data_IF_160615635483
#
_entry.id   IF_160615635483
#
_cell.length_a   1.000
_cell.length_b   1.000
_cell.length_c   1.000
_cell.angle_alpha   90.00
_cell.angle_beta   90.00
_cell.angle_gamma   90.00
#
_symmetry.space_group_name_H-M   'P 1'
#
loop_
_entity.id
_entity.type
_entity.pdbx_description
1 polymer ?
#
# COMPACT_ATOMS: atom_id res chain seq x y z
N UNK A 1 14.58 -10.76 19.29
CA UNK A 1 13.93 -10.76 18.13
C UNK A 1 12.21 -10.59 18.47
N UNK A 2 11.93 -9.20 18.01
CA UNK A 2 10.71 -8.94 18.57
C UNK A 2 10.01 -9.52 17.18
N UNK A 3 8.87 -10.42 17.78
CA UNK A 3 8.29 -10.78 16.20
C UNK A 3 7.34 -9.77 15.90
N UNK A 4 7.13 -9.12 14.80
CA UNK A 4 6.41 -8.41 14.49
C UNK A 4 4.76 -8.31 14.45
N UNK A 5 3.80 -7.89 14.48
CA UNK A 5 2.62 -8.10 14.34
C UNK A 5 2.27 -8.13 13.35
N UNK A 6 0.99 -9.08 12.72
CA UNK A 6 0.88 -9.36 11.45
C UNK A 6 0.34 -7.90 10.52
N UNK A 7 0.69 -8.22 9.45
CA UNK A 7 0.46 -6.13 8.63
C UNK A 7 -0.76 -6.10 9.25
N UNK A 8 -1.79 -7.04 8.63
CA UNK A 8 -3.55 -6.92 8.34
C UNK A 8 -3.57 -6.01 9.90
N UNK A 9 -3.35 -6.89 11.48
CA UNK A 9 -3.52 -6.63 12.64
C UNK A 9 -2.91 -5.17 12.38
N UNK A 10 -1.94 -4.61 12.20
CA UNK A 10 -1.37 -3.12 12.20
C UNK A 10 -1.88 -2.44 11.44
N UNK A 11 -2.25 -3.01 10.25
CA UNK A 11 -3.75 -1.82 9.99
C UNK A 11 -4.65 -1.21 10.76
N UNK A 12 -5.32 -2.47 10.90
CA UNK A 12 -6.66 -2.59 11.45
C UNK A 12 -6.62 -1.84 12.78
N UNK A 13 -5.18 -1.78 13.41
CA UNK A 13 -4.92 -0.76 15.07
C UNK A 13 -4.54 0.25 14.58
N UNK A 14 -3.98 0.55 13.62
CA UNK A 14 -3.60 2.32 13.06
C UNK A 14 -4.71 2.90 12.50
N UNK A 15 -5.76 2.00 11.41
CA UNK A 15 -6.59 3.18 10.73
C UNK A 15 -8.12 2.38 10.70
N UNK A 16 -8.23 1.17 11.22
CA UNK A 16 -9.40 0.30 11.13
C UNK A 16 -10.49 1.36 12.04
N UNK A 17 -10.35 2.24 13.22
CA UNK A 17 -11.60 3.03 13.61
C UNK A 17 -11.31 4.65 12.78
N UNK A 18 -10.87 4.99 11.82
CA UNK A 18 -10.77 6.36 11.17
C UNK A 18 -11.81 6.54 10.73
N UNK A 19 -12.45 7.45 11.01
CA UNK A 19 -13.81 8.08 9.99
C UNK A 19 -13.55 8.76 8.85
N UNK A 20 -12.26 8.95 8.65
CA UNK A 20 -11.93 9.54 7.19
C UNK A 20 -11.38 9.24 6.27
N UNK A 21 -11.35 7.67 6.83
CA UNK A 21 -10.33 6.81 6.32
C UNK A 21 -11.57 6.17 5.38
N UNK A 22 -11.88 6.11 4.15
CA UNK A 22 -12.98 4.91 3.63
C UNK A 22 -12.93 3.51 3.98
N UNK A 23 -14.19 3.28 3.93
CA UNK A 23 -14.05 1.78 4.74
C UNK A 23 -13.09 0.33 3.55
N UNK A 24 -13.83 0.74 2.17
CA UNK A 24 -13.05 0.28 1.41
C UNK A 24 -11.40 -0.20 1.36
N UNK A 25 -10.52 0.74 2.27
CA UNK A 25 -9.56 0.61 2.47
C UNK A 25 -9.49 -0.64 3.65
N UNK A 26 -10.12 -0.89 4.22
CA UNK A 26 -10.72 -1.96 5.47
C UNK A 26 -10.63 -2.96 4.92
N UNK A 27 -10.57 -3.34 3.72
CA UNK A 27 -10.53 -4.46 2.97
C UNK A 27 -9.47 -4.83 1.98
N UNK A 28 -8.90 -3.48 1.27
CA UNK A 28 -8.38 -3.89 0.49
C UNK A 28 -6.50 -3.43 1.14
N UNK A 29 -6.62 -2.96 1.89
CA UNK A 29 -4.97 -2.97 2.53
C UNK A 29 -4.82 -4.25 3.04
N UNK A 30 -5.74 -4.83 4.17
CA UNK A 30 -5.30 -5.85 4.63
C UNK A 30 -5.51 -7.31 3.48
N UNK A 31 -5.77 -7.34 2.35
CA UNK A 31 -5.90 -8.51 1.40
C UNK A 31 -4.61 -7.86 0.87
N UNK A 32 -4.24 -6.89 0.55
CA UNK A 32 -2.09 -6.74 -0.07
C UNK A 32 -1.00 -7.22 1.30
N UNK A 33 -1.91 -6.94 2.53
CA UNK A 33 -1.09 -7.62 3.55
C UNK A 33 -0.88 -9.01 3.54
N UNK A 34 -2.08 -9.84 3.14
CA UNK A 34 -1.94 -10.90 3.23
C UNK A 34 -1.25 -11.88 2.00
N UNK A 35 -0.75 -10.96 0.99
CA UNK A 35 -0.22 -11.83 0.04
C UNK A 35 1.18 -11.11 0.21
N UNK A 36 1.74 -9.62 0.86
CA UNK A 36 2.85 -9.60 1.25
C UNK A 36 3.36 -10.91 2.58
N UNK A 37 2.73 -11.14 3.42
CA UNK A 37 2.90 -12.36 4.30
C UNK A 37 2.82 -13.79 4.13
N UNK A 38 2.19 -13.75 2.68
CA UNK A 38 2.27 -15.09 2.14
C UNK A 38 3.83 -16.03 1.25
N UNK A 39 3.51 -17.74 2.03
CA UNK A 39 5.05 -17.97 1.66
C UNK A 39 4.70 -19.63 1.04
N UNK A 40 4.84 -19.72 -0.03
CA UNK A 40 5.64 -18.64 -0.93
C UNK A 40 4.68 -17.75 -2.30
N UNK A 41 5.33 -16.89 -2.24
CA UNK A 41 4.57 -16.04 -2.53
C UNK A 41 4.03 -16.16 -4.40
N UNK A 42 3.11 -15.91 -4.21
CA UNK A 42 1.86 -15.96 -4.78
C UNK A 42 1.59 -14.34 -5.75
N UNK A 43 2.93 -14.23 -6.87
CA UNK A 43 2.77 -13.40 -7.73
C UNK A 43 1.81 -12.70 -8.41
N UNK A 44 0.56 -13.66 -8.69
CA UNK A 44 -0.78 -13.40 -9.65
C UNK A 44 -1.47 -12.52 -8.36
N UNK A 45 -1.74 -13.37 -7.39
CA UNK A 45 -2.87 -13.12 -6.46
C UNK A 45 -2.35 -11.88 -5.73
N UNK A 46 -0.77 -11.75 -5.73
CA UNK A 46 -0.22 -10.43 -4.35
C UNK A 46 -0.72 -9.14 -5.78
N UNK A 47 -0.48 -9.62 -7.24
CA UNK A 47 -0.34 -8.49 -8.44
C UNK A 47 -1.71 -7.95 -8.27
N UNK A 48 -2.45 -8.91 -8.63
CA UNK A 48 -4.17 -8.68 -8.65
C UNK A 48 -4.51 -7.75 -7.15
N UNK A 49 -4.45 -7.60 -5.63
CA UNK A 49 -4.53 -7.59 -4.76
C UNK A 49 -3.86 -5.83 -4.66
N UNK A 50 -3.05 -5.31 -5.27
CA UNK A 50 -1.86 -4.25 -5.65
C UNK A 50 -2.96 -3.54 -6.25
N UNK A 51 -3.32 -4.08 -7.29
CA UNK A 51 -4.03 -3.28 -8.67
C UNK A 51 -5.56 -3.29 -7.91
N UNK A 52 -6.41 -3.88 -7.08
CA UNK A 52 -7.71 -3.30 -6.60
C UNK A 52 -7.12 -2.31 -5.64
N UNK A 53 -6.39 -2.03 -4.81
CA UNK A 53 -6.05 -1.15 -3.83
C UNK A 53 -5.80 0.14 -4.87
N UNK A 54 -4.62 0.10 -5.95
CA UNK A 54 -4.40 1.29 -6.63
C UNK A 54 -5.49 1.53 -7.28
N UNK A 55 -6.51 0.85 -8.29
CA UNK A 55 -7.77 1.32 -8.92
C UNK A 55 -8.31 2.22 -8.13
N UNK A 56 -8.88 1.51 -6.92
CA UNK A 56 -9.59 2.35 -5.21
C UNK A 56 -9.02 3.64 -5.63
N UNK A 57 -7.49 3.62 -5.04
CA UNK A 57 -6.84 5.10 -4.86
C UNK A 57 -6.79 5.95 -5.76
N UNK A 58 -7.07 5.18 -7.30
CA UNK A 58 -6.57 6.51 -9.11
C UNK A 58 -8.89 6.21 -9.08
N UNK A 59 -9.40 6.17 -8.25
CA UNK A 59 -10.98 6.65 -8.72
C UNK A 59 -11.59 7.85 -7.65
N UNK A 60 -12.59 8.63 -8.57
CA UNK A 60 -12.89 9.62 -7.56
C UNK A 60 -13.37 9.87 -6.09
N UNK A 61 -13.64 8.40 -6.02
CA UNK A 61 -14.21 7.81 -4.24
C UNK A 61 -12.69 7.55 -3.50
N UNK A 62 -12.04 6.80 -3.76
CA UNK A 62 -10.79 6.56 -3.52
C UNK A 62 -9.71 7.79 -3.21
N UNK A 63 -9.45 8.54 -4.45
CA UNK A 63 -8.50 9.76 -4.50
C UNK A 63 -9.01 10.81 -3.51
N UNK A 64 -8.69 10.55 -2.31
CA UNK A 64 -8.80 11.13 -0.94
C UNK A 64 -7.19 11.56 -0.42
N UNK A 65 -6.93 12.63 -0.14
CA UNK A 65 -5.86 12.93 1.04
C UNK A 65 -6.06 11.68 2.23
N UNK A 66 -6.99 11.85 3.02
CA UNK A 66 -7.23 10.79 4.01
C UNK A 66 -6.96 9.36 3.82
N UNK A 67 -7.24 9.01 2.49
CA UNK A 67 -7.01 7.65 1.77
C UNK A 67 -5.24 7.23 1.50
N UNK A 68 -5.20 8.21 1.04
CA UNK A 68 -3.29 8.40 0.58
C UNK A 68 -2.21 8.73 1.25
N UNK A 69 -2.56 9.21 2.44
CA UNK A 69 -1.67 9.26 3.53
C UNK A 69 -2.07 8.11 4.63
N UNK A 70 -3.23 7.90 4.65
CA UNK A 70 -2.97 6.60 5.51
C UNK A 70 -2.32 5.14 5.00
N UNK A 71 -2.38 5.00 3.79
CA UNK A 71 -1.81 3.91 2.99
C UNK A 71 0.03 4.54 2.68
N UNK A 72 0.42 5.48 2.90
CA UNK A 72 1.66 6.17 2.49
C UNK A 72 2.36 5.60 3.79
N UNK A 73 1.67 6.52 5.22
CA UNK A 73 2.25 6.55 6.36
C UNK A 73 2.39 5.18 7.19
N UNK A 74 1.15 3.74 6.71
CA UNK A 74 1.20 2.76 6.81
C UNK A 74 2.42 1.94 6.30
N UNK A 75 2.89 2.28 4.84
CA UNK A 75 4.02 1.22 4.91
C UNK A 75 5.55 2.45 4.28
N UNK A 76 5.38 3.45 4.76
CA UNK A 76 6.59 4.09 5.20
C UNK A 76 7.11 4.00 6.97
N UNK A 77 6.33 3.63 7.41
CA UNK A 77 6.37 3.25 9.01
C UNK A 77 6.18 2.08 9.52
N UNK A 78 7.14 1.08 9.23
CA UNK A 78 6.72 -0.19 9.45
C UNK A 78 6.74 -0.28 10.97
N UNK A 79 7.93 0.53 11.82
CA UNK A 79 8.18 0.38 12.88
C UNK A 79 7.39 0.92 13.79
N UNK A 80 6.80 2.01 13.31
CA UNK A 80 5.55 2.76 14.59
C UNK A 80 4.51 2.12 14.16
N UNK A 81 4.02 1.19 13.53
CA UNK A 81 2.60 -0.09 13.46
C UNK A 81 3.12 -1.00 13.85
N UNK A 82 4.21 -1.47 14.52
CA UNK A 82 4.77 -2.77 14.80
C UNK A 82 5.02 -3.77 14.11
N UNK A 83 5.10 -3.85 13.35
CA UNK A 83 5.53 -4.36 11.71
C UNK A 83 7.31 -4.35 11.54
N UNK A 84 7.88 -5.34 10.98
CA UNK A 84 9.29 -5.60 10.25
C UNK A 84 9.73 -4.96 9.84
N UNK A 85 8.53 -4.46 8.49
CA UNK A 85 9.58 -3.50 6.98
C UNK A 85 9.98 -4.88 6.29
N UNK A 86 10.19 -5.77 6.80
CA UNK A 86 10.43 -7.32 5.77
C UNK A 86 9.42 -7.54 4.87
N UNK A 87 9.82 -7.71 3.59
CA UNK A 87 9.66 -7.97 2.49
C UNK A 87 10.66 -8.56 1.22
N UNK A 88 11.81 -8.55 2.07
CA UNK A 88 12.72 -8.91 1.29
C UNK A 88 13.00 -10.60 0.60
N UNK A 89 12.12 -11.15 1.01
CA UNK A 89 11.50 -12.41 0.25
C UNK A 89 10.57 -12.36 -1.08
N UNK A 90 9.95 -11.26 -1.77
CA UNK A 90 9.20 -11.06 -2.68
C UNK A 90 10.40 -10.68 -4.00
N UNK A 91 9.64 -11.22 -5.06
CA UNK A 91 10.73 -10.15 -6.17
C UNK A 91 10.53 -8.75 -5.91
N UNK A 92 12.02 -8.32 -6.70
CA UNK A 92 12.08 -7.13 -6.32
C UNK A 92 11.39 -6.10 -6.96
N UNK A 93 10.77 -6.51 -7.89
CA UNK A 93 9.41 -5.07 -8.66
C UNK A 93 8.40 -5.02 -8.02
N UNK A 94 8.25 -6.10 -6.77
CA UNK A 94 7.43 -5.68 -5.84
C UNK A 94 7.48 -5.14 -4.51
N UNK A 95 8.81 -5.41 -4.25
CA UNK A 95 9.84 -4.18 -3.14
C UNK A 95 9.45 -3.18 -3.73
N UNK A 96 10.40 -2.81 -4.98
CA UNK A 96 10.63 -0.91 -4.97
C UNK A 96 8.95 -0.62 -5.19
N UNK A 97 7.90 -1.27 -5.94
CA UNK A 97 6.44 -0.92 -5.65
C UNK A 97 6.07 -0.49 -4.11
N UNK A 98 5.96 -1.30 -3.37
CA UNK A 98 5.80 -1.58 -2.06
C UNK A 98 6.63 -0.44 -1.34
N UNK A 99 7.49 0.27 -1.69
CA UNK A 99 8.89 1.09 -0.70
C UNK A 99 7.74 2.29 -1.86
N UNK A 100 8.01 2.78 -3.17
CA UNK A 100 6.95 4.09 -3.96
C UNK A 100 5.82 4.55 -2.71
N UNK A 101 4.90 3.49 -2.10
CA UNK A 101 3.66 3.48 -1.37
C UNK A 101 4.43 4.35 -0.54
N UNK A 102 5.01 4.54 0.37
CA UNK A 102 5.59 4.99 1.64
C UNK A 102 6.75 6.35 1.00
N UNK A 103 6.54 6.53 -0.23
CA UNK A 103 7.46 8.02 -0.69
C UNK A 103 6.61 8.91 -0.71
N UNK A 104 5.95 9.41 -1.63
CA UNK A 104 5.04 10.75 -1.65
C UNK A 104 3.59 10.15 -2.17
N UNK A 105 3.15 8.99 -1.58
CA UNK A 105 1.59 9.02 -1.90
C UNK A 105 0.82 9.98 -1.26
N UNK A 106 1.33 10.21 -0.32
CA UNK A 106 0.51 11.32 0.79
C UNK A 106 0.32 12.98 -0.20
N UNK A 107 1.19 13.02 -0.88
CA UNK A 107 1.06 14.25 -1.37
C UNK A 107 0.05 14.28 -2.80
N UNK A 108 -0.76 12.88 -3.68
CA UNK A 108 -1.13 12.94 -4.36
C UNK A 108 -2.40 13.97 -4.79
N UNK A 109 -2.98 14.42 -3.63
CA UNK A 109 -4.31 15.42 -3.47
C UNK A 109 -3.65 16.76 -3.63
N UNK A 110 -2.73 17.15 -2.24
CA UNK A 110 -2.66 18.52 -1.87
C UNK A 110 -1.52 18.72 -2.74
N UNK A 111 -0.42 18.19 -3.21
CA UNK A 111 0.99 18.42 -3.95
C UNK A 111 1.09 17.61 -4.85
N UNK A 112 0.30 17.50 -5.96
CA UNK A 112 0.20 16.28 -7.00
C UNK A 112 1.46 16.84 -7.89
N UNK A 113 2.05 17.53 -8.27
CA UNK A 113 3.71 17.51 -8.94
C UNK A 113 4.82 17.10 -7.93
N UNK A 114 4.46 16.29 -6.59
CA UNK A 114 5.48 16.24 -5.91
C UNK A 114 5.37 14.87 -6.18
N UNK A 115 3.89 14.06 -5.72
CA UNK A 115 3.68 12.54 -6.22
C UNK A 115 4.25 12.61 -7.50
N UNK A 116 4.00 12.98 -8.36
CA UNK A 116 4.14 12.67 -9.68
C UNK A 116 5.86 13.06 -10.45
N UNK A 117 6.49 13.57 -9.56
CA UNK A 117 7.99 13.60 -9.67
C UNK A 117 8.51 12.50 -8.97
N UNK A 118 7.93 11.56 -7.78
CA UNK A 118 8.73 10.82 -7.11
C UNK A 118 8.03 9.02 -7.72
N UNK A 119 7.04 9.63 -9.43
CA UNK A 119 6.65 8.26 -9.59
C UNK A 119 5.73 7.62 -8.24
N UNK A 120 4.64 7.99 -7.92
CA UNK A 120 3.92 7.72 -6.79
C UNK A 120 2.84 8.14 -6.58
N UNK A 121 2.37 9.21 -7.29
CA UNK A 121 0.59 8.85 -7.66
C UNK A 121 0.21 7.44 -7.81
N UNK A 122 -1.34 7.00 -7.28
CA UNK A 122 -2.16 6.24 -7.62
C UNK A 122 -2.11 5.41 -9.15
N UNK A 123 -2.16 6.86 -9.96
CA UNK A 123 -2.18 6.10 -11.37
C UNK A 123 -1.14 5.96 -11.80
N UNK A 124 0.36 6.25 -11.29
CA UNK A 124 1.82 6.41 -11.79
C UNK A 124 1.93 4.82 -11.20
N UNK A 125 1.50 4.06 -10.05
CA UNK A 125 1.76 2.78 -8.98
C UNK A 125 0.71 2.32 -9.82
N UNK A 126 -0.13 2.25 -10.45
CA UNK A 126 -0.91 1.46 -11.05
C UNK A 126 -0.84 0.67 -12.51
N UNK A 127 0.16 2.08 -12.88
CA UNK A 127 0.18 1.46 -14.59
C UNK A 127 1.88 0.07 -14.33
N UNK A 128 2.21 0.75 -13.37
CA UNK A 128 3.38 -0.07 -12.62
C UNK A 128 3.18 -1.29 -12.31
N UNK A 129 2.30 -1.61 -12.01
CA UNK A 129 1.59 -2.64 -11.05
C UNK A 129 0.99 -3.44 -12.50
N UNK A 130 0.22 -3.26 -13.21
CA UNK A 130 -0.18 -3.41 -14.71
C UNK A 130 0.77 -3.86 -15.68
N UNK A 131 1.98 -3.66 -15.56
CA UNK A 131 3.12 -4.39 -16.39
C UNK A 131 3.99 -5.53 -15.46
N UNK A 132 3.51 -5.74 -14.06
CA UNK A 132 4.35 -6.99 -13.56
C UNK A 132 3.69 -7.74 -14.18
N UNK A 133 4.22 -9.13 -14.85
CA UNK A 133 3.97 -10.59 -15.39
C UNK A 133 3.52 -11.53 -13.86
N UNK A 134 2.17 -11.71 -14.21
CA UNK A 134 1.76 -12.48 -13.05
C UNK A 134 2.65 -14.02 -12.42
#
# INVERSE_FOLDING_TARGET
>A
MTIGKPLNEAWQQAFGGSPAVSRELGILVPAVCEEIERRPTDRATLRASLEGLLRFLSSPEGRTDANCRAVDIFFCLPEEHGWSGAWDHLPPEFQDLLGDFGGALHDTVTAPEIAQNFDSTPEQLLDRTLKIVP
#
